data_IF_140871649297
#
_entry.id   IF_140871649297
#
_cell.length_a   1.000
_cell.length_b   1.000
_cell.length_c   1.000
_cell.angle_alpha   90.00
_cell.angle_beta   90.00
_cell.angle_gamma   90.00
#
_symmetry.space_group_name_H-M   'P 1'
#
loop_
_entity.id
_entity.type
_entity.pdbx_description
1 polymer ?
#
# COMPACT_ATOMS: atom_id res chain seq x y z
N UNK A 1 -31.66 -28.45 8.71
CA UNK A 1 -31.99 -27.15 9.54
C UNK A 1 -31.11 -25.66 9.29
N UNK A 2 -31.54 -24.83 8.60
CA UNK A 2 -31.18 -23.56 8.37
C UNK A 2 -30.78 -22.81 9.03
N UNK A 3 -30.02 -22.23 9.34
CA UNK A 3 -28.93 -21.76 10.78
C UNK A 3 -30.03 -20.49 10.85
N UNK A 4 -30.31 -20.23 12.14
CA UNK A 4 -31.00 -19.04 12.70
C UNK A 4 -30.46 -17.52 12.21
N UNK A 5 -30.87 -16.71 11.46
CA UNK A 5 -30.21 -15.96 11.09
C UNK A 5 -30.63 -14.43 11.80
N UNK A 6 -29.69 -13.65 12.42
CA UNK A 6 -29.88 -12.95 12.92
C UNK A 6 -30.15 -11.68 12.14
N UNK A 7 -31.35 -11.04 13.04
CA UNK A 7 -31.29 -9.12 12.05
C UNK A 7 -30.73 -8.30 12.12
N UNK A 8 -30.12 -8.02 11.09
CA UNK A 8 -28.75 -7.10 10.39
C UNK A 8 -29.26 -5.53 10.59
N UNK A 9 -28.49 -4.60 10.86
CA UNK A 9 -28.94 -2.94 11.04
C UNK A 9 -28.77 -2.93 9.70
N UNK A 10 -29.83 -2.00 8.39
CA UNK A 10 -29.06 -1.83 7.25
C UNK A 10 -28.93 -0.14 7.71
N UNK A 11 -27.60 0.60 7.40
CA UNK A 11 -27.84 2.32 7.15
C UNK A 11 -28.57 2.75 5.68
N UNK A 12 -28.83 3.98 6.36
CA UNK A 12 -29.88 3.90 4.68
C UNK A 12 -28.37 5.21 3.79
N UNK A 13 -27.35 5.08 4.46
CA UNK A 13 -26.43 5.88 3.78
C UNK A 13 -25.85 5.51 2.20
N UNK A 14 -26.09 6.73 1.25
CA UNK A 14 -25.70 6.55 -0.16
C UNK A 14 -24.68 6.23 -0.37
N UNK A 15 -23.66 5.67 0.38
CA UNK A 15 -22.38 5.03 0.37
C UNK A 15 -22.18 3.41 -0.52
N UNK A 16 -21.87 3.32 -1.51
CA UNK A 16 -21.72 2.01 -2.13
C UNK A 16 -20.24 1.32 -1.42
N UNK A 17 -20.53 -0.22 -1.21
CA UNK A 17 -19.12 -0.78 -0.62
C UNK A 17 -18.21 -0.75 -2.17
N UNK A 18 -17.09 0.08 -1.44
CA UNK A 18 -16.15 -0.57 -2.89
C UNK A 18 -15.76 -1.56 -2.77
N UNK A 19 -15.66 -2.27 -4.12
CA UNK A 19 -16.02 -4.64 -4.08
C UNK A 19 -13.92 -4.14 -4.30
N UNK A 20 -13.89 -5.62 -4.33
CA UNK A 20 -12.64 -6.27 -4.68
C UNK A 20 -11.84 -5.73 -5.31
N UNK A 21 -12.48 -5.85 -6.64
CA UNK A 21 -11.96 -4.97 -8.17
C UNK A 21 -10.99 -4.38 -8.06
N UNK A 22 -12.27 -2.91 -7.97
CA UNK A 22 -12.28 -1.60 -8.41
C UNK A 22 -10.53 -1.05 -7.00
N UNK A 23 -10.65 -1.24 -5.93
CA UNK A 23 -9.94 -0.65 -5.18
C UNK A 23 -8.29 -1.53 -5.02
N UNK A 24 -8.46 -2.52 -4.82
CA UNK A 24 -7.71 -3.89 -4.72
C UNK A 24 -6.38 -3.85 -5.97
N UNK A 25 -7.29 -4.14 -7.12
CA UNK A 25 -6.45 -4.78 -8.51
C UNK A 25 -6.05 -3.11 -8.63
N UNK A 26 -6.72 -1.75 -9.42
CA UNK A 26 -5.71 -0.78 -8.85
C UNK A 26 -4.98 -0.82 -8.25
N UNK A 27 -4.85 -0.79 -6.95
CA UNK A 27 -3.50 -0.43 -6.08
C UNK A 27 -2.42 -1.34 -6.69
N UNK A 28 -2.69 -2.83 -6.55
CA UNK A 28 -1.60 -3.91 -7.28
C UNK A 28 -0.86 -3.08 -8.52
N UNK A 29 -1.67 -2.83 -9.54
CA UNK A 29 -1.24 -2.43 -10.73
C UNK A 29 -0.84 -1.14 -11.29
N UNK A 30 -1.25 -0.09 -10.07
CA UNK A 30 -0.28 1.31 -9.74
C UNK A 30 0.80 0.77 -8.68
N UNK A 31 0.84 -0.01 -8.20
CA UNK A 31 2.24 -0.04 -7.32
C UNK A 31 3.19 -0.98 -7.99
N UNK A 32 2.65 -1.78 -8.94
CA UNK A 32 3.81 -2.57 -9.75
C UNK A 32 4.42 -1.74 -11.15
N UNK A 33 2.94 -1.09 -11.38
CA UNK A 33 4.22 0.31 -12.44
C UNK A 33 5.11 1.24 -11.64
N UNK A 34 4.59 1.72 -10.57
CA UNK A 34 5.46 2.30 -10.11
C UNK A 34 6.87 2.38 -9.48
N UNK A 35 6.68 0.55 -9.14
CA UNK A 35 7.77 -0.25 -9.27
C UNK A 35 8.97 -0.30 -10.01
N UNK A 36 8.07 -0.21 -11.46
CA UNK A 36 8.87 -0.40 -12.75
C UNK A 36 9.67 0.86 -13.34
N UNK A 37 9.11 1.94 -12.89
CA UNK A 37 8.81 3.39 -12.83
C UNK A 37 9.89 3.91 -12.15
N UNK A 38 10.10 3.64 -10.93
CA UNK A 38 11.50 4.00 -9.60
C UNK A 38 12.51 3.63 -9.25
N UNK A 39 13.06 3.98 -9.19
CA UNK A 39 14.80 3.37 -8.83
C UNK A 39 14.74 2.51 -7.54
N UNK A 40 13.45 3.23 -6.80
CA UNK A 40 13.81 2.58 -5.38
C UNK A 40 12.66 2.48 -5.01
N UNK A 41 12.24 1.72 -4.06
CA UNK A 41 11.17 1.24 -3.13
C UNK A 41 11.57 1.09 -1.62
N UNK A 42 10.64 1.85 -0.72
CA UNK A 42 10.80 1.71 0.31
C UNK A 42 9.49 1.33 1.37
N UNK A 43 9.73 0.61 2.81
CA UNK A 43 8.85 0.21 2.97
C UNK A 43 8.65 1.68 4.43
N UNK A 44 7.57 2.01 4.26
CA UNK A 44 7.63 3.40 5.95
C UNK A 44 6.65 2.69 6.88
N UNK A 45 7.25 2.33 7.84
CA UNK A 45 6.45 2.21 9.42
C UNK A 45 6.21 3.12 10.48
N UNK A 46 5.23 3.27 10.66
CA UNK A 46 4.91 3.94 11.52
C UNK A 46 3.45 3.74 12.37
N UNK A 47 3.40 4.62 14.02
CA UNK A 47 2.87 4.23 14.78
C UNK A 47 1.84 6.01 14.68
N UNK A 48 0.39 5.69 15.33
CA UNK A 48 -0.49 6.50 15.84
C UNK A 48 -0.51 7.61 14.75
N UNK A 49 -0.79 7.58 13.03
CA UNK A 49 -0.53 7.98 12.43
C UNK A 49 -2.12 8.69 12.11
N UNK A 50 -1.64 10.07 11.89
CA UNK A 50 -3.00 10.83 12.07
C UNK A 50 -3.11 11.76 10.43
N UNK A 51 -4.17 11.25 10.09
CA UNK A 51 -4.42 11.48 8.03
C UNK A 51 -4.51 12.98 8.34
N UNK A 52 -4.81 14.08 9.03
CA UNK A 52 -4.38 15.28 8.69
C UNK A 52 -3.00 16.16 8.03
N UNK A 53 -2.06 15.38 9.32
CA UNK A 53 -0.41 15.73 9.14
C UNK A 53 -0.12 14.88 8.02
N UNK A 54 -0.53 13.61 7.77
CA UNK A 54 -0.18 13.05 6.82
C UNK A 54 -0.32 13.65 5.23
N UNK A 55 -1.93 13.92 5.49
CA UNK A 55 -2.37 14.54 4.05
C UNK A 55 -1.20 15.53 3.71
N UNK A 56 -1.08 17.04 4.85
CA UNK A 56 -0.18 17.44 4.40
C UNK A 56 1.12 17.27 3.54
N UNK A 57 1.88 16.08 4.56
CA UNK A 57 2.68 15.22 3.91
C UNK A 57 3.16 14.46 2.51
N UNK A 58 1.66 14.44 2.48
CA UNK A 58 1.66 13.57 1.05
C UNK A 58 1.59 15.05 0.02
N UNK A 59 1.12 15.69 0.29
CA UNK A 59 1.13 16.76 -0.84
C UNK A 59 2.24 17.66 -1.28
N UNK A 60 3.32 17.81 -0.21
CA UNK A 60 4.38 18.41 0.23
C UNK A 60 4.84 17.49 -0.65
N UNK A 61 5.03 15.73 -0.83
CA UNK A 61 6.04 15.19 -1.44
C UNK A 61 5.21 14.51 -2.90
N UNK A 62 4.14 15.01 -3.22
CA UNK A 62 3.07 14.86 -4.75
C UNK A 62 3.94 14.80 -5.52
N UNK A 63 4.74 15.35 -6.07
CA UNK A 63 5.67 16.09 -6.88
C UNK A 63 6.72 15.02 -7.60
N UNK A 64 7.49 14.52 -6.38
CA UNK A 64 8.64 13.29 -6.43
C UNK A 64 8.52 12.48 -5.50
N UNK A 65 7.69 11.43 -4.96
CA UNK A 65 7.16 10.57 -4.34
C UNK A 65 5.65 10.14 -4.84
N UNK A 66 5.67 8.45 -4.52
CA UNK A 66 4.14 8.11 -4.44
C UNK A 66 4.41 7.41 -3.09
N UNK A 67 3.43 7.50 -2.42
CA UNK A 67 2.66 6.68 -1.17
C UNK A 67 1.78 5.59 -1.91
N UNK A 68 1.85 4.61 -1.41
CA UNK A 68 0.97 3.38 -1.24
C UNK A 68 0.56 2.98 0.00
N UNK A 69 -0.86 2.89 0.36
CA UNK A 69 -1.53 2.74 1.53
C UNK A 69 -2.41 1.56 1.66
N UNK A 70 -1.98 0.07 1.63
CA UNK A 70 -3.29 -0.79 1.57
C UNK A 70 -3.26 -1.96 2.63
N UNK A 71 -4.30 -2.84 2.51
CA UNK A 71 -3.80 -3.91 3.45
C UNK A 71 -2.64 -4.32 2.92
N UNK A 72 -1.62 -4.89 4.20
CA UNK A 72 -0.31 -5.45 3.43
C UNK A 72 -0.15 -6.87 3.05
N UNK A 73 -1.59 -7.09 2.67
CA UNK A 73 -1.34 -8.55 1.72
C UNK A 73 -1.70 -8.05 0.51
N UNK A 74 -2.23 -6.74 0.22
CA UNK A 74 -2.34 -6.34 -1.09
C UNK A 74 -0.95 -5.86 -1.46
N UNK A 75 -0.13 -5.05 -0.41
CA UNK A 75 1.41 -4.61 -1.04
C UNK A 75 1.84 -5.89 -1.40
N UNK A 76 2.21 -7.23 -0.48
CA UNK A 76 2.79 -8.04 -0.62
C UNK A 76 2.63 -8.94 -2.24
N UNK A 77 1.23 -8.70 -2.36
CA UNK A 77 1.28 -9.54 -4.04
C UNK A 77 1.60 -8.57 -5.20
N UNK A 78 1.14 -6.75 -4.55
CA UNK A 78 1.86 -5.96 -5.39
C UNK A 78 3.34 -6.49 -5.93
N UNK A 79 4.44 -6.69 -4.76
CA UNK A 79 6.07 -7.11 -4.94
C UNK A 79 6.03 -8.24 -5.30
N UNK A 80 5.44 -9.44 -5.22
CA UNK A 80 5.86 -10.46 -5.96
C UNK A 80 6.14 -11.51 -4.41
N UNK A 81 5.40 -11.90 -4.83
CA UNK A 81 4.99 -13.38 -3.03
C UNK A 81 6.77 -14.12 -3.22
N UNK A 82 7.19 -14.31 -4.46
CA UNK A 82 8.23 -15.46 -4.69
C UNK A 82 9.76 -15.03 -5.99
N UNK A 83 10.52 -15.33 -5.94
CA UNK A 83 11.50 -14.83 -6.65
C UNK A 83 11.17 -14.63 -8.06
N UNK A 84 10.27 -16.06 -8.30
CA UNK A 84 9.73 -15.52 -9.94
C UNK A 84 8.66 -14.94 -9.93
N UNK A 85 7.72 -14.55 -9.24
CA UNK A 85 6.61 -13.41 -9.40
C UNK A 85 7.04 -12.02 -9.02
N UNK A 86 8.45 -11.82 -8.71
CA UNK A 86 9.18 -10.07 -8.55
C UNK A 86 9.14 -9.26 -9.79
N UNK A 87 8.35 -8.02 -9.28
CA UNK A 87 8.58 -6.94 -10.31
C UNK A 87 9.88 -6.57 -10.64
N UNK A 88 10.57 -6.33 -9.50
CA UNK A 88 12.09 -6.09 -9.90
C UNK A 88 13.22 -6.74 -8.82
N UNK A 89 14.21 -6.90 -9.36
CA UNK A 89 15.31 -7.80 -8.62
C UNK A 89 15.85 -7.47 -7.01
N UNK A 90 15.19 -8.31 -6.21
CA UNK A 90 15.32 -8.39 -5.39
C UNK A 90 14.65 -7.76 -4.09
N UNK A 91 13.22 -7.09 -4.89
CA UNK A 91 11.89 -6.72 -4.48
C UNK A 91 11.33 -7.34 -2.49
N UNK A 92 11.51 -9.16 -3.12
CA UNK A 92 10.92 -9.95 -2.11
C UNK A 92 11.59 -9.19 -0.89
N UNK A 93 12.77 -8.85 -0.92
CA UNK A 93 13.20 -9.15 0.50
C UNK A 93 12.83 -8.09 1.54
N UNK A 94 11.86 -6.89 0.48
CA UNK A 94 11.00 -6.09 1.06
C UNK A 94 9.73 -6.61 1.95
N UNK A 95 9.50 -7.60 1.71
CA UNK A 95 8.10 -8.32 2.02
C UNK A 95 8.31 -8.87 3.68
N UNK A 96 8.99 -8.81 4.20
CA UNK A 96 9.98 -9.21 5.42
C UNK A 96 9.53 -7.99 6.27
N UNK A 97 9.25 -6.57 5.77
CA UNK A 97 9.30 -5.50 6.47
C UNK A 97 7.99 -5.24 6.29
N UNK A 98 6.99 -5.74 5.00
CA UNK A 98 5.63 -5.37 5.03
C UNK A 98 4.76 -6.08 5.79
N UNK A 99 4.62 -5.60 7.16
CA UNK A 99 3.66 -5.83 8.04
C UNK A 99 3.45 -5.29 9.33
N UNK A 100 2.28 -5.36 10.62
CA UNK A 100 2.06 -4.31 10.83
C UNK A 100 1.10 -3.19 10.37
N UNK A 101 1.76 -1.69 10.95
CA UNK A 101 1.50 -0.56 10.27
C UNK A 101 2.05 0.06 9.41
N UNK A 102 2.45 -0.04 7.98
CA UNK A 102 3.26 -0.14 7.44
C UNK A 102 2.79 0.64 6.04
N UNK A 103 3.36 1.18 5.04
CA UNK A 103 2.71 1.76 3.88
C UNK A 103 4.09 1.77 2.68
N UNK A 104 3.93 1.62 1.50
CA UNK A 104 5.03 1.88 0.33
C UNK A 104 5.06 3.04 0.27
N UNK A 105 6.39 3.56 -0.04
CA UNK A 105 6.84 4.82 -0.01
C UNK A 105 8.26 4.49 -1.11
N UNK A 106 7.85 5.41 -2.70
CA UNK A 106 9.02 5.27 -3.98
C UNK A 106 9.03 6.90 -4.28
N UNK A 107 10.04 7.33 -3.92
CA UNK A 107 11.16 8.59 -4.19
C UNK A 107 11.11 8.68 -5.57
N UNK A 108 11.16 9.38 -6.33
CA UNK A 108 11.96 9.95 -7.98
C UNK A 108 13.31 9.83 -7.37
N UNK A 109 13.59 10.41 -6.48
CA UNK A 109 15.02 11.60 -5.87
C UNK A 109 15.72 10.24 -5.31
N UNK A 110 16.67 9.86 -5.68
CA UNK A 110 17.80 8.76 -5.49
C UNK A 110 18.26 9.37 -4.07
N UNK A 111 17.90 9.45 -2.68
CA UNK A 111 18.68 9.64 -1.86
C UNK A 111 19.83 8.81 -1.65
N UNK A 112 21.06 9.47 -2.19
CA UNK A 112 22.21 8.96 -1.71
C UNK A 112 22.37 8.97 0.12
N UNK A 113 22.19 8.22 1.25
CA UNK A 113 22.28 7.48 2.11
C UNK A 113 22.02 8.47 2.74
N UNK A 114 20.89 8.34 3.51
CA UNK A 114 20.91 8.64 5.23
C UNK A 114 19.69 7.19 5.63
N UNK A 115 20.35 6.19 5.97
CA UNK A 115 19.44 5.47 6.79
C UNK A 115 19.28 5.94 7.92
N UNK A 116 17.78 6.30 7.79
CA UNK A 116 16.85 7.24 9.05
C UNK A 116 16.13 5.76 9.62
N UNK A 117 16.61 5.02 10.67
CA UNK A 117 15.65 4.13 11.59
C UNK A 117 14.38 4.38 11.40
#
# INVERSE_FOLDING_TARGET
>A
MHKSKRNKIVTLSKIKKKGREHNKEQLVNAIRQSVEDYTSTYVFRFENMRNLKFKNFREQLKSNSRFYMGSNKVMQVALGLTLLDEVSSGIFKLLKFVGGNTDLFLPTIQRRGHKVI
#
